data_IF_515679787131
#
_entry.id   IF_515679787131
#
_cell.length_a   1.000
_cell.length_b   1.000
_cell.length_c   1.000
_cell.angle_alpha   90.00
_cell.angle_beta   90.00
_cell.angle_gamma   90.00
#
_symmetry.space_group_name_H-M   'P 1'
#
loop_
_entity.id
_entity.type
_entity.pdbx_description
1 polymer ?
#
# COMPACT_ATOMS: atom_id res chain seq x y z
N UNK A 1 -20.09 21.91 13.32
CA UNK A 1 -20.07 20.70 12.59
C UNK A 1 -18.40 20.07 11.94
N UNK A 2 -17.62 20.26 12.79
CA UNK A 2 -16.65 19.55 11.73
C UNK A 2 -15.83 18.30 13.47
N UNK A 3 -16.31 17.77 13.82
CA UNK A 3 -15.50 16.62 14.43
C UNK A 3 -15.26 15.74 13.11
N UNK A 4 -14.25 15.84 12.62
CA UNK A 4 -13.91 14.44 12.01
C UNK A 4 -12.33 14.34 11.98
N UNK A 5 -11.24 13.73 12.97
CA UNK A 5 -10.25 13.17 13.10
C UNK A 5 -9.25 13.18 12.14
N UNK A 6 -8.33 14.26 12.34
CA UNK A 6 -6.72 13.88 12.40
C UNK A 6 -6.31 12.19 12.57
N UNK A 7 -5.38 11.70 11.63
CA UNK A 7 -4.93 10.39 11.68
C UNK A 7 -5.40 9.46 10.84
N UNK A 8 -6.30 9.48 9.78
CA UNK A 8 -6.82 8.12 9.03
C UNK A 8 -6.55 8.51 7.80
N UNK A 9 -5.12 8.63 7.35
CA UNK A 9 -4.96 8.92 5.56
C UNK A 9 -4.76 7.48 4.86
N UNK A 10 -4.84 7.39 3.95
CA UNK A 10 -5.17 6.21 3.23
C UNK A 10 -4.20 5.39 3.07
N UNK A 11 -2.61 6.01 3.48
CA UNK A 11 -1.56 5.42 3.20
C UNK A 11 -1.35 3.81 4.30
N UNK A 12 -2.31 4.13 5.07
CA UNK A 12 -2.23 2.86 6.36
C UNK A 12 -3.62 2.13 6.00
N UNK A 13 -4.53 2.11 4.94
CA UNK A 13 -5.32 1.59 5.11
C UNK A 13 -5.22 0.24 4.28
N UNK A 14 -6.03 -1.16 4.55
CA UNK A 14 -5.70 -1.88 3.96
C UNK A 14 -6.21 -2.52 2.74
N UNK A 15 -7.07 -1.51 1.89
CA UNK A 15 -8.09 -1.28 0.74
C UNK A 15 -6.83 -0.32 -0.27
N UNK A 16 -5.75 0.62 0.64
CA UNK A 16 -5.16 1.17 -0.67
C UNK A 16 -3.87 0.46 -0.91
N UNK A 17 -3.50 0.62 -2.20
CA UNK A 17 -2.12 -0.07 -2.99
C UNK A 17 -1.43 1.15 -3.12
N UNK A 18 0.18 0.95 -2.51
CA UNK A 18 0.70 2.40 -2.36
C UNK A 18 1.58 1.69 -4.68
N UNK A 19 1.89 3.13 -4.93
CA UNK A 19 2.61 2.84 -5.95
C UNK A 19 4.06 2.52 -5.50
N UNK A 20 4.91 2.26 -6.43
CA UNK A 20 6.67 2.03 -6.33
C UNK A 20 6.99 3.28 -6.38
N UNK A 21 6.87 4.03 -7.56
CA UNK A 21 7.52 5.00 -7.93
C UNK A 21 7.14 6.41 -6.96
N UNK A 22 5.86 6.65 -7.05
CA UNK A 22 5.09 7.91 -6.56
C UNK A 22 4.27 7.51 -4.66
N UNK A 23 5.65 7.43 -4.26
CA UNK A 23 5.20 7.14 -2.73
C UNK A 23 3.90 8.35 -2.20
N UNK A 24 3.35 8.90 -2.98
CA UNK A 24 2.31 10.07 -2.38
C UNK A 24 0.91 9.76 -3.26
N UNK A 25 0.72 9.06 -3.79
CA UNK A 25 -0.49 8.38 -4.74
C UNK A 25 -0.22 6.76 -4.80
N UNK A 26 -1.50 5.93 -4.87
CA UNK A 26 -1.83 4.80 -4.58
C UNK A 26 -3.48 4.63 -5.10
N UNK A 27 -3.73 3.52 -5.35
CA UNK A 27 -4.87 2.97 -5.95
C UNK A 27 -5.32 2.67 -4.99
N UNK A 28 -6.95 2.87 -4.65
CA UNK A 28 -7.92 2.44 -3.86
C UNK A 28 -8.93 1.54 -4.32
N UNK A 29 -8.64 0.42 -4.12
CA UNK A 29 -9.29 -0.90 -4.15
C UNK A 29 -10.79 -0.70 -4.19
N UNK A 30 -10.88 0.11 -3.14
CA UNK A 30 -12.55 0.23 -2.76
C UNK A 30 -13.60 1.11 -3.58
N UNK A 31 -12.74 2.16 -4.89
CA UNK A 31 -13.18 3.22 -5.45
C UNK A 31 -12.62 2.96 -6.60
N UNK A 32 -12.08 2.30 -6.93
CA UNK A 32 -11.27 1.71 -7.95
C UNK A 32 -10.37 3.27 -8.99
N UNK A 33 -9.96 3.52 -8.52
CA UNK A 33 -8.99 5.07 -8.61
C UNK A 33 -8.13 5.00 -8.15
N UNK A 34 -7.38 6.07 -8.38
CA UNK A 34 -5.97 6.22 -8.15
C UNK A 34 -6.43 7.85 -7.25
N UNK A 35 -5.83 7.72 -5.84
CA UNK A 35 -6.27 8.52 -4.88
C UNK A 35 -4.73 8.98 -4.41
N UNK A 36 -4.68 10.21 -3.75
CA UNK A 36 -3.49 10.84 -2.94
C UNK A 36 -3.27 10.16 -1.39
N UNK A 37 -2.24 9.91 -1.58
CA UNK A 37 -1.90 9.58 0.09
C UNK A 37 -2.74 10.47 1.26
N UNK A 38 -2.70 11.34 1.42
CA UNK A 38 -2.94 12.39 2.39
C UNK A 38 -4.56 12.49 2.58
N UNK A 39 -5.30 11.84 1.41
CA UNK A 39 -6.82 12.01 2.15
C UNK A 39 -7.27 10.63 2.76
N UNK A 40 -8.33 10.81 3.35
CA UNK A 40 -9.02 9.99 4.02
C UNK A 40 -10.27 10.03 3.59
N UNK A 41 -11.06 8.61 4.55
CA UNK A 41 -12.57 8.45 3.20
C UNK A 41 -12.88 7.65 4.70
N UNK A 42 -14.20 7.75 4.76
CA UNK A 42 -15.21 6.50 6.10
C UNK A 42 -15.46 5.05 5.50
N UNK A 43 -14.67 4.71 4.71
CA UNK A 43 -14.36 3.38 3.98
C UNK A 43 -12.98 3.04 5.02
N UNK A 44 -12.39 3.75 5.80
CA UNK A 44 -11.28 3.82 6.29
C UNK A 44 -10.69 2.38 7.11
N UNK A 45 -10.01 1.33 6.90
CA UNK A 45 -9.64 0.25 7.39
C UNK A 45 -8.13 0.09 7.47
N UNK A 46 -7.77 0.24 9.08
CA UNK A 46 -6.48 -0.17 9.37
C UNK A 46 -5.79 -1.77 8.84
N UNK A 47 -4.53 -1.57 8.50
CA UNK A 47 -3.75 -2.70 7.96
C UNK A 47 -3.57 -3.52 9.32
N UNK A 48 -3.81 -4.63 9.28
CA UNK A 48 -3.51 -5.45 10.24
C UNK A 48 -1.91 -6.11 9.49
N UNK A 49 -0.73 -5.59 9.79
CA UNK A 49 0.99 -5.46 9.20
C UNK A 49 1.00 -6.82 9.68
N UNK A 50 0.99 -7.28 11.02
CA UNK A 50 1.06 -8.54 11.45
C UNK A 50 0.39 -9.95 10.74
N UNK A 51 -0.87 -9.37 10.55
CA UNK A 51 -1.74 -10.32 10.13
C UNK A 51 -0.53 -10.62 8.36
N UNK A 52 -0.34 -9.68 7.70
CA UNK A 52 0.16 -9.10 6.72
C UNK A 52 1.72 -10.27 6.56
N UNK A 53 1.94 -10.09 7.38
CA UNK A 53 3.85 -10.70 7.65
C UNK A 53 2.73 -11.74 7.30
N UNK A 54 2.46 -12.71 8.32
CA UNK A 54 1.84 -13.70 8.87
C UNK A 54 1.29 -14.81 7.72
N UNK A 55 0.53 -14.14 6.57
CA UNK A 55 0.05 -14.41 5.52
C UNK A 55 0.64 -14.63 4.37
N UNK A 56 1.47 -13.40 3.94
CA UNK A 56 2.67 -13.46 3.15
C UNK A 56 4.00 -13.62 3.42
N UNK A 57 4.63 -13.98 4.36
CA UNK A 57 5.82 -13.86 4.87
C UNK A 57 7.15 -12.57 4.57
N UNK A 58 5.88 -11.61 4.09
CA UNK A 58 6.78 -10.58 3.90
C UNK A 58 6.61 -9.29 3.49
N UNK A 59 6.96 -7.78 3.99
CA UNK A 59 6.32 -6.76 4.06
C UNK A 59 7.71 -5.79 3.66
N UNK A 60 6.90 -4.93 1.99
CA UNK A 60 7.98 -4.16 1.73
C UNK A 60 7.95 -2.47 2.50
N UNK A 61 8.84 -2.17 2.95
CA UNK A 61 9.03 -0.87 3.60
C UNK A 61 9.10 0.00 2.25
N UNK A 62 8.61 1.02 2.03
CA UNK A 62 8.78 2.11 0.76
C UNK A 62 9.66 3.34 1.01
N UNK A 63 9.28 3.53 2.37
CA UNK A 63 10.51 4.65 2.97
C UNK A 63 11.72 3.70 3.02
N UNK A 64 11.75 2.84 3.46
CA UNK A 64 13.45 1.90 3.33
C UNK A 64 13.92 1.32 2.13
N UNK A 65 13.00 1.33 1.39
CA UNK A 65 13.36 0.81 0.01
C UNK A 65 13.73 -0.58 0.14
N UNK A 66 13.28 -1.72 1.34
CA UNK A 66 14.05 -2.76 1.66
C UNK A 66 12.58 -3.60 1.82
N UNK A 67 12.66 -4.96 1.96
CA UNK A 67 11.90 -6.35 2.19
C UNK A 67 12.32 -6.20 3.70
N UNK A 68 10.98 -6.20 4.59
CA UNK A 68 11.65 -7.39 5.83
C UNK A 68 10.66 -8.20 6.03
N UNK A 69 10.81 -9.47 7.08
CA UNK A 69 10.51 -10.63 6.99
C UNK A 69 10.01 -10.94 8.50
N UNK A 70 10.50 -10.30 9.57
CA UNK A 70 9.98 -10.11 10.45
C UNK A 70 9.46 -9.24 11.70
N UNK A 71 8.68 -9.73 12.70
CA UNK A 71 7.72 -9.07 13.65
C UNK A 71 8.75 -7.77 14.07
N UNK A 72 9.52 -8.01 14.92
CA UNK A 72 10.66 -7.20 15.17
C UNK A 72 11.22 -6.07 14.01
N UNK A 73 11.15 -6.75 13.10
CA UNK A 73 11.65 -5.14 12.52
C UNK A 73 9.93 -4.32 11.83
N UNK A 74 8.99 -4.95 11.66
CA UNK A 74 7.91 -4.10 11.89
C UNK A 74 7.58 -3.26 13.21
N UNK A 75 8.06 -3.48 14.12
CA UNK A 75 7.72 -2.25 14.83
C UNK A 75 8.91 -0.89 15.04
N UNK A 76 9.93 -1.63 14.44
CA UNK A 76 10.98 -0.40 13.50
C UNK A 76 10.68 0.39 12.84
N UNK A 77 9.88 -0.44 11.99
CA UNK A 77 9.21 0.19 10.74
C UNK A 77 7.86 0.96 11.38
N UNK A 78 7.76 1.14 12.46
CA UNK A 78 5.96 1.66 12.90
C UNK A 78 5.95 3.47 12.41
N UNK A 79 4.72 3.72 11.26
CA UNK A 79 4.89 4.74 10.76
C UNK A 79 5.82 4.93 9.55
N UNK A 80 6.35 3.96 8.76
CA UNK A 80 6.83 4.09 7.50
C UNK A 80 6.00 3.56 6.70
N UNK A 81 5.71 4.20 5.50
CA UNK A 81 5.34 3.23 4.41
C UNK A 81 5.54 2.15 3.98
N UNK A 82 4.52 1.27 4.60
CA UNK A 82 4.37 -0.55 4.21
C UNK A 82 3.50 -0.72 3.06
N UNK A 83 4.42 -1.79 2.21
CA UNK A 83 3.69 -2.20 1.36
C UNK A 83 3.31 -3.75 1.20
N UNK A 84 2.64 -4.58 1.39
CA UNK A 84 2.89 -6.25 0.98
C UNK A 84 2.43 -5.82 -0.23
N UNK A 85 1.45 -5.40 -1.00
CA UNK A 85 1.59 -5.44 -2.72
C UNK A 85 1.91 -3.84 -3.09
N UNK A 86 2.62 -3.87 -4.15
CA UNK A 86 2.44 -2.25 -5.21
C UNK A 86 1.98 -2.83 -5.96
N UNK A 87 1.29 -1.53 -6.43
CA UNK A 87 0.94 -1.94 -8.19
C UNK A 87 2.05 -1.17 -8.89
N UNK A 88 2.41 -1.67 -9.20
CA UNK A 88 3.50 -1.14 -10.51
C UNK A 88 2.56 -1.01 -12.01
N UNK A 89 3.12 -0.05 -12.31
CA UNK A 89 2.61 0.58 -13.72
C UNK A 89 2.97 -0.52 -15.11
N UNK A 90 2.89 -1.80 -14.77
CA UNK A 90 3.32 -3.15 -15.94
C UNK A 90 2.02 -2.70 -16.75
N UNK A 91 1.84 -1.60 -17.24
CA UNK A 91 0.71 -1.41 -18.96
C UNK A 91 1.51 -2.83 -19.76
N UNK A 92 0.60 -3.88 -19.31
CA UNK A 92 0.85 -4.85 -21.03
C UNK A 92 2.09 -4.83 -21.38
N UNK A 93 2.59 -5.93 -20.66
CA UNK A 93 3.14 -7.52 -20.99
C UNK A 93 2.08 -8.67 -21.74
N UNK A 94 1.10 -8.12 -22.46
CA UNK A 94 0.30 -8.79 -24.00
C UNK A 94 1.54 -8.76 -25.22
N UNK A 95 2.25 -9.87 -24.80
CA UNK A 95 3.04 -9.90 -25.72
C UNK A 95 2.25 -11.17 -26.77
N UNK A 96 1.36 -10.71 -27.66
CA UNK A 96 1.03 -11.51 -28.24
C UNK A 96 1.71 -12.79 -29.68
N UNK A 97 2.04 -13.77 -29.29
CA UNK A 97 2.86 -14.58 -30.61
C UNK A 97 2.11 -14.34 -31.97
N UNK A 98 2.17 -13.15 -32.73
CA UNK A 98 2.73 -13.53 -34.34
C UNK A 98 3.90 -13.27 -34.43
N UNK A 99 4.58 -14.53 -34.76
CA UNK A 99 4.03 -15.35 -36.13
C UNK A 99 4.18 -14.96 -37.37
N UNK A 100 5.75 -14.74 -37.67
CA UNK A 100 6.09 -14.74 -38.92
C UNK A 100 7.18 -15.65 -39.29
#
# INVERSE_FOLDING_TARGET
MSSSKESSCCIFCSKYLSNETFQWIGYCNVEGKIIVSKTSCDKFSEVDWKKVLNEKGWIHCLTCKKAFYSETELMSHAGHILASEVCSDDVAAEDSPCGD
#
